data_IF_547487336496
#
_entry.id   IF_547487336496
#
_cell.length_a   1.000
_cell.length_b   1.000
_cell.length_c   1.000
_cell.angle_alpha   90.00
_cell.angle_beta   90.00
_cell.angle_gamma   90.00
#
_symmetry.space_group_name_H-M   'P 1'
#
loop_
_entity.id
_entity.type
_entity.pdbx_description
1 polymer ?
#
# COMPACT_ATOMS: atom_id res chain seq x y z
N UNK A 1 -23.15 -10.47 2.88
CA UNK A 1 -21.80 -9.63 1.92
C UNK A 1 -21.24 -10.65 1.09
N UNK A 2 -21.21 -10.08 -0.14
CA UNK A 2 -20.40 -10.78 -1.12
C UNK A 2 -19.31 -9.68 -1.33
N UNK A 3 -18.16 -10.80 -1.77
CA UNK A 3 -16.80 -9.91 -2.52
C UNK A 3 -16.89 -9.62 -3.62
N UNK A 4 -17.84 -10.14 -4.43
CA UNK A 4 -17.82 -9.85 -5.62
C UNK A 4 -19.16 -8.95 -5.93
N UNK A 5 -19.80 -8.39 -4.86
CA UNK A 5 -20.51 -6.91 -5.16
C UNK A 5 -20.39 -5.92 -6.18
N UNK A 6 -21.05 -5.44 -6.77
CA UNK A 6 -21.06 -4.41 -7.14
C UNK A 6 -20.21 -2.83 -6.83
N UNK A 7 -20.34 -2.86 -5.73
CA UNK A 7 -20.31 -1.78 -4.40
C UNK A 7 -18.71 -2.19 -4.02
N UNK A 8 -17.79 -3.43 -3.86
CA UNK A 8 -17.14 -3.56 -3.46
C UNK A 8 -15.70 -3.00 -4.01
N UNK A 9 -15.98 -2.67 -4.86
CA UNK A 9 -15.01 -1.62 -5.73
C UNK A 9 -13.24 -2.71 -5.75
N UNK A 10 -13.44 -4.02 -5.27
CA UNK A 10 -12.28 -5.28 -5.60
C UNK A 10 -11.65 -4.99 -6.76
N UNK A 11 -10.80 -5.06 -7.30
CA UNK A 11 -10.28 -5.46 -8.89
C UNK A 11 -9.82 -7.25 -8.32
N UNK A 12 -9.53 -8.01 -10.12
CA UNK A 12 -9.60 -8.75 -10.06
C UNK A 12 -8.61 -9.64 -9.00
N UNK A 13 -7.40 -9.15 -8.81
CA UNK A 13 -5.90 -9.33 -8.22
C UNK A 13 -6.05 -9.31 -6.81
N UNK A 14 -6.66 -8.42 -6.18
CA UNK A 14 -6.81 -8.63 -4.19
C UNK A 14 -7.73 -9.31 -4.47
N UNK A 15 -8.85 -9.77 -5.32
CA UNK A 15 -9.93 -10.75 -5.16
C UNK A 15 -8.97 -12.27 -4.92
N UNK A 16 -8.35 -12.22 -5.87
CA UNK A 16 -7.57 -13.32 -6.14
C UNK A 16 -6.79 -13.56 -5.08
N UNK A 17 -5.69 -12.87 -4.28
CA UNK A 17 -5.18 -12.77 -3.68
C UNK A 17 -6.05 -13.27 -1.98
N UNK A 18 -7.02 -12.65 -1.60
CA UNK A 18 -8.07 -13.20 -0.65
C UNK A 18 -8.28 -14.74 -0.66
N UNK A 19 -8.40 -15.14 -2.17
CA UNK A 19 -9.08 -16.86 -2.24
C UNK A 19 -7.83 -17.74 -2.05
N UNK A 20 -6.73 -16.86 -2.74
CA UNK A 20 -5.45 -17.70 -2.39
C UNK A 20 -4.20 -16.89 -1.52
N UNK A 21 -4.66 -16.74 -0.13
CA UNK A 21 -3.15 -16.06 0.34
C UNK A 21 -2.37 -16.64 0.57
N UNK A 22 -1.16 -15.91 0.57
CA UNK A 22 0.30 -16.78 0.49
C UNK A 22 0.79 -17.59 1.78
N UNK A 23 0.75 -19.07 1.15
CA UNK A 23 1.07 -19.72 2.47
C UNK A 23 2.10 -20.12 2.80
N UNK A 24 3.45 -19.47 2.20
CA UNK A 24 4.68 -19.34 2.19
C UNK A 24 5.16 -18.51 3.74
N UNK A 25 5.93 -18.80 4.52
CA UNK A 25 6.66 -17.66 5.67
C UNK A 25 7.05 -16.52 4.95
N UNK A 26 6.83 -15.33 4.99
CA UNK A 26 7.26 -14.19 4.77
C UNK A 26 8.90 -13.90 4.80
N UNK A 27 10.01 -13.73 3.81
CA UNK A 27 11.22 -13.52 4.03
C UNK A 27 11.44 -12.56 3.09
N UNK A 28 11.92 -11.73 3.59
CA UNK A 28 12.49 -10.36 3.47
C UNK A 28 14.02 -10.03 3.97
N UNK A 29 14.77 -10.77 2.83
CA UNK A 29 16.26 -10.84 2.86
C UNK A 29 17.57 -9.38 2.81
N UNK A 30 16.83 -8.95 1.81
CA UNK A 30 17.06 -7.10 1.52
C UNK A 30 17.12 -6.20 2.65
N UNK A 31 18.56 -5.50 3.50
CA UNK A 31 18.06 -4.76 4.31
C UNK A 31 17.98 -3.33 3.68
N UNK A 32 17.95 -2.94 2.31
CA UNK A 32 17.04 -1.40 1.89
C UNK A 32 15.34 -2.06 2.02
N UNK A 33 14.79 -3.44 1.79
CA UNK A 33 13.70 -3.27 1.61
C UNK A 33 13.13 -3.45 3.21
N UNK A 34 13.96 -4.04 3.67
CA UNK A 34 13.91 -3.93 5.45
C UNK A 34 14.08 -2.61 6.20
N UNK A 35 14.81 -1.77 5.49
CA UNK A 35 14.66 -0.32 6.10
C UNK A 35 13.20 0.78 5.38
N UNK A 36 13.19 0.14 4.31
CA UNK A 36 11.86 0.74 3.83
C UNK A 36 10.73 0.58 4.51
N UNK A 37 10.49 -0.52 5.14
CA UNK A 37 8.83 -1.20 5.26
C UNK A 37 9.04 -0.85 6.98
N UNK A 38 10.78 -0.72 7.82
CA UNK A 38 11.03 -0.22 9.38
C UNK A 38 10.47 1.11 8.89
N UNK A 39 10.97 2.15 8.06
CA UNK A 39 10.23 3.67 7.67
C UNK A 39 9.03 3.63 7.81
N UNK A 40 8.53 2.72 6.70
CA UNK A 40 7.16 3.25 6.62
C UNK A 40 5.98 2.73 7.58
N UNK A 41 6.39 1.88 8.18
CA UNK A 41 5.47 1.33 9.85
C UNK A 41 5.99 2.22 10.74
N UNK A 42 7.28 2.71 10.81
CA UNK A 42 7.62 4.05 12.44
C UNK A 42 7.06 5.32 11.65
N UNK A 43 6.58 5.14 10.51
CA UNK A 43 5.55 6.87 10.36
C UNK A 43 4.02 6.23 9.71
N UNK A 44 3.87 5.72 10.18
CA UNK A 44 2.57 5.19 9.88
C UNK A 44 1.05 6.09 10.36
N UNK A 45 1.31 7.37 11.25
CA UNK A 45 0.98 8.60 11.73
C UNK A 45 1.19 9.67 10.81
N UNK A 46 2.27 9.41 9.90
CA UNK A 46 3.30 10.72 9.94
C UNK A 46 2.23 11.07 8.38
N UNK A 47 2.74 12.13 7.28
CA UNK A 47 2.58 12.44 6.39
C UNK A 47 3.48 11.51 4.92
N UNK A 48 3.08 11.47 4.09
CA UNK A 48 3.91 11.06 3.15
C UNK A 48 5.08 11.43 2.85
N UNK A 49 5.15 12.71 2.95
CA UNK A 49 6.17 13.41 2.84
C UNK A 49 7.29 13.94 3.45
N UNK A 50 6.67 13.09 5.05
CA UNK A 50 7.69 12.69 6.09
C UNK A 50 8.59 11.41 5.84
N UNK A 51 8.24 10.59 4.93
CA UNK A 51 8.51 9.15 4.73
C UNK A 51 9.73 10.02 3.38
N UNK A 52 9.21 10.77 2.14
CA UNK A 52 10.06 10.88 1.67
C UNK A 52 11.03 11.82 1.84
N UNK A 53 11.19 13.07 2.77
CA UNK A 53 12.04 13.96 3.41
C UNK A 53 13.32 12.47 4.00
N UNK A 54 13.00 11.21 4.95
CA UNK A 54 14.15 10.67 5.46
C UNK A 54 14.36 9.85 4.53
N UNK A 55 13.64 9.20 3.27
CA UNK A 55 14.80 8.17 2.13
C UNK A 55 15.37 9.40 1.37
N UNK A 56 14.94 10.80 0.84
CA UNK A 56 15.71 11.73 0.53
C UNK A 56 17.59 11.80 1.33
N UNK A 57 17.17 11.90 2.47
CA UNK A 57 17.84 12.10 3.56
C UNK A 57 19.24 11.17 3.73
N UNK A 58 18.79 9.81 3.85
CA UNK A 58 19.07 8.57 3.84
C UNK A 58 20.36 8.23 2.76
N UNK A 59 19.48 8.54 1.28
CA UNK A 59 19.90 8.60 -0.07
C UNK A 59 21.29 9.77 0.16
N UNK A 60 21.37 10.68 0.53
CA UNK A 60 22.28 11.93 0.28
C UNK A 60 23.46 10.98 1.71
N UNK A 61 23.12 11.20 2.70
CA UNK A 61 24.18 10.88 4.00
C UNK A 61 24.73 9.81 3.24
N UNK A 62 24.39 8.85 3.00
CA UNK A 62 24.61 7.17 2.86
C UNK A 62 25.11 7.17 1.21
N UNK A 63 25.53 7.84 0.35
CA UNK A 63 25.75 7.28 -1.20
C UNK A 63 26.98 6.09 -1.01
N UNK A 64 26.95 5.35 -1.87
CA UNK A 64 27.46 4.24 -2.29
C UNK A 64 27.92 3.18 -0.62
N UNK A 65 26.78 3.52 0.51
CA UNK A 65 26.45 2.24 1.37
C UNK A 65 25.66 1.24 0.65
N UNK A 66 26.23 -0.10 0.73
CA UNK A 66 25.09 -1.15 0.10
C UNK A 66 23.59 -1.32 0.74
N UNK A 67 23.28 -1.46 -0.65
CA UNK A 67 21.69 -1.98 -0.59
C UNK A 67 20.95 0.28 -0.44
N UNK A 68 21.84 1.47 -0.37
CA UNK A 68 21.41 2.99 -0.15
C UNK A 68 20.72 3.04 -1.76
N UNK A 69 20.63 2.94 -2.87
CA UNK A 69 20.07 2.95 -4.08
C UNK A 69 18.42 2.14 -3.84
N UNK A 70 18.82 1.20 -3.03
CA UNK A 70 17.74 0.05 -3.26
C UNK A 70 16.44 0.40 -2.14
N UNK A 71 16.81 1.26 -1.55
CA UNK A 71 15.77 2.09 -0.27
C UNK A 71 14.48 2.50 -1.28
N UNK A 72 13.39 1.74 -0.91
CA UNK A 72 11.82 2.09 -1.84
C UNK A 72 11.31 3.19 -1.83
N UNK A 73 11.03 3.68 -2.43
CA UNK A 73 10.05 5.39 -2.68
C UNK A 73 8.60 4.43 -1.79
N UNK A 74 7.93 5.73 -1.29
CA UNK A 74 6.67 5.26 -0.69
C UNK A 74 5.51 4.59 -0.86
N UNK A 75 5.70 4.81 -2.27
CA UNK A 75 4.79 3.92 -3.08
C UNK A 75 5.11 2.86 -3.41
N UNK A 76 6.68 2.42 -3.66
CA UNK A 76 7.21 0.95 -4.12
C UNK A 76 6.81 0.22 -2.61
N UNK A 77 7.33 0.42 -1.42
CA UNK A 77 7.07 -0.01 -0.13
C UNK A 77 5.43 -0.24 0.53
N UNK A 78 4.67 0.53 0.03
CA UNK A 78 3.13 0.25 0.29
C UNK A 78 2.89 -0.60 -1.13
N UNK A 79 2.98 -0.51 -2.18
CA UNK A 79 2.54 -1.76 -2.90
C UNK A 79 3.34 -3.33 -2.82
N UNK A 80 4.59 -2.93 -2.08
CA UNK A 80 5.53 -4.49 -1.84
C UNK A 80 4.45 -5.36 -0.30
N UNK A 81 3.90 -4.03 0.63
CA UNK A 81 3.46 -4.56 1.96
C UNK A 81 1.76 -5.15 1.59
N UNK A 82 1.10 -4.45 0.31
CA UNK A 82 0.22 -5.04 -0.09
C UNK A 82 0.03 -6.63 -1.14
N UNK A 83 1.21 -6.42 -1.31
CA UNK A 83 1.71 -8.07 -2.30
C UNK A 83 1.88 -8.86 -1.34
N UNK A 84 2.63 -8.75 0.15
CA UNK A 84 3.19 -9.57 1.09
C UNK A 84 2.08 -10.08 2.22
N UNK A 85 1.26 -9.28 2.06
CA UNK A 85 -0.27 -9.05 3.00
C UNK A 85 -1.56 -9.37 2.56
N UNK A 86 -1.58 -9.16 1.19
CA UNK A 86 -2.97 -9.25 0.64
C UNK A 86 -3.98 -7.93 1.00
N UNK A 87 -3.35 -7.06 1.80
CA UNK A 87 -4.08 -5.95 2.52
C UNK A 87 -4.09 -4.92 1.34
N UNK A 88 -4.92 -4.33 0.46
CA UNK A 88 -5.04 -3.15 0.28
C UNK A 88 -5.95 -2.10 0.63
N UNK A 89 -5.82 -1.08 0.34
CA UNK A 89 -6.34 0.28 0.53
C UNK A 89 -6.94 0.40 -0.55
N UNK A 90 -8.80 0.13 0.34
CA UNK A 90 -9.72 -0.05 -0.87
C UNK A 90 -10.62 1.80 -0.56
N UNK A 91 -10.76 2.34 -1.63
CA UNK A 91 -10.57 4.08 -1.60
C UNK A 91 -12.12 4.36 -2.09
N UNK A 92 -13.32 4.30 -1.33
CA UNK A 92 -14.91 4.50 -1.92
C UNK A 92 -14.60 6.04 -2.06
N UNK A 93 -14.77 6.92 -2.89
CA UNK A 93 -14.83 8.64 -3.13
C UNK A 93 -16.40 8.58 -1.94
N UNK A 94 -15.99 8.84 -0.89
CA UNK A 94 -17.08 9.54 0.18
C UNK A 94 -17.49 10.91 -0.59
N UNK A 95 -18.85 10.90 -0.71
CA UNK A 95 -19.42 12.47 -1.25
C UNK A 95 -19.40 13.35 -0.16
N UNK A 96 -19.31 14.24 -0.01
CA UNK A 96 -19.16 15.22 1.70
C UNK A 96 -20.37 15.78 1.40
N UNK A 97 -21.44 15.81 0.69
CA UNK A 97 -23.19 15.63 0.97
C UNK A 97 -24.38 14.83 0.32
N UNK A 98 -23.99 13.88 0.32
CA UNK A 98 -24.66 12.54 0.58
C UNK A 98 -24.95 12.54 -0.75
N UNK A 99 -24.29 12.28 -2.08
CA UNK A 99 -25.01 11.61 -3.20
C UNK A 99 -25.10 10.29 -3.56
N UNK A 100 -26.04 9.65 -2.78
CA UNK A 100 -26.02 8.24 -3.17
C UNK A 100 -26.31 8.38 -3.94
N UNK A 101 -27.05 8.99 -5.25
CA UNK A 101 -27.24 9.07 -6.81
C UNK A 101 -26.10 8.93 -7.36
N UNK A 102 -25.46 9.24 -6.75
CA UNK A 102 -23.70 9.12 -8.17
C UNK A 102 -22.89 8.08 -7.57
N UNK A 103 -22.51 7.52 -7.09
CA UNK A 103 -21.76 6.69 -5.94
C UNK A 103 -22.56 5.56 -5.36
N UNK A 104 -22.78 4.33 -6.03
CA UNK A 104 -23.68 3.20 -5.02
C UNK A 104 -24.44 3.18 -6.01
N UNK A 105 -25.19 1.75 -5.29
CA UNK A 105 -26.25 1.00 -6.32
C UNK A 105 -27.42 1.62 -6.98
N UNK A 106 -27.62 3.29 -6.43
CA UNK A 106 -28.60 3.71 -7.17
C UNK A 106 -27.62 5.08 -8.01
N UNK A 107 -26.84 4.38 -8.48
CA UNK A 107 -25.58 5.49 -9.59
C UNK A 107 -26.26 5.28 -10.96
N UNK A 108 -27.26 4.16 -11.16
CA UNK A 108 -27.70 3.58 -12.33
C UNK A 108 -29.57 3.83 -12.46
N UNK A 109 -30.03 4.60 -11.21
CA UNK A 109 -31.06 4.62 -11.20
C UNK A 109 -31.70 6.00 -11.64
#
# INVERSE_FOLDING_TARGET
ASLEDSTSQLGAEPLQHLYHPPQTPLKIDSPSIQQSITMYLALEHSSQKSYKTIHTGTKQNFVGAEGVEDILSFWAVKRLIAEYTGVESIKHNMCPNMCLAYTGPFADL
#
